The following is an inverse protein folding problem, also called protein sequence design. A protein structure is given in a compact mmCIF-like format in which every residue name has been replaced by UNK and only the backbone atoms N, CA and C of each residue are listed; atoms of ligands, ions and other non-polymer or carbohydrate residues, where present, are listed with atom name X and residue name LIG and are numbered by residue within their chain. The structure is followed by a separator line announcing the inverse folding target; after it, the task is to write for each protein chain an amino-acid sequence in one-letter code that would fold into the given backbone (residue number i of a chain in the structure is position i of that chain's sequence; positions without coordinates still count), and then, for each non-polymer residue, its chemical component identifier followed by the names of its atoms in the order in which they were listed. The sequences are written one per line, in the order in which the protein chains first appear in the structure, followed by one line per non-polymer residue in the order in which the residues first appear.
data_IF_517873631972
#
_entry.id   IF_517873631972
#
_cell.length_a   1.000
_cell.length_b   1.000
_cell.length_c   1.000
_cell.angle_alpha   90.00
_cell.angle_beta   90.00
_cell.angle_gamma   90.00
#
_symmetry.space_group_name_H-M   'P 1'
#
loop_
_entity.id
_entity.type
_entity.pdbx_description
1 polymer ?
#
# COMPACT_ATOMS: atom_id res chain seq x y z
N UNK A 1 16.17 -16.03 3.72
CA UNK A 1 15.73 -14.77 3.29
C UNK A 1 14.96 -13.38 3.94
N UNK A 2 15.21 -12.23 3.64
CA UNK A 2 14.85 -11.47 4.99
C UNK A 2 13.24 -10.63 3.77
N UNK A 3 11.96 -10.69 4.22
CA UNK A 3 11.15 -10.09 3.60
C UNK A 3 11.05 -8.47 4.20
N UNK A 4 10.99 -8.23 2.78
CA UNK A 4 10.35 -6.58 3.50
C UNK A 4 9.01 -6.30 3.30
N UNK A 5 8.91 -5.12 4.32
CA UNK A 5 7.59 -4.86 4.37
C UNK A 5 7.56 -3.15 4.64
N UNK A 6 6.72 -2.80 3.88
CA UNK A 6 6.45 -1.35 4.00
C UNK A 6 5.24 -1.10 4.73
N UNK A 7 4.62 -0.54 6.02
CA UNK A 7 3.70 0.05 6.20
C UNK A 7 3.46 2.03 6.70
N UNK A 8 2.32 1.93 5.58
CA UNK A 8 1.75 3.29 5.92
C UNK A 8 0.76 3.94 6.32
N UNK A 9 0.39 4.61 7.60
CA UNK A 9 -0.39 5.18 8.31
C UNK A 9 -1.43 6.64 6.80
N UNK A 10 -2.74 5.87 6.60
CA UNK A 10 -3.20 6.98 5.46
C UNK A 10 -4.92 7.41 6.52
N UNK A 11 -5.26 8.92 6.18
CA UNK A 11 -6.84 9.34 6.29
C UNK A 11 -6.84 9.20 4.90
N UNK A 12 -8.34 8.71 5.39
CA UNK A 12 -9.10 9.22 4.26
C UNK A 12 -10.53 9.11 4.65
N UNK A 13 -11.67 10.44 3.52
CA UNK A 13 -12.43 11.13 4.12
C UNK A 13 -13.27 9.80 3.82
N UNK A 14 -14.31 10.02 5.00
CA UNK A 14 -15.43 9.30 4.74
C UNK A 14 -16.22 8.86 3.49
N UNK A 15 -16.19 10.02 2.54
CA UNK A 15 -17.14 10.19 1.64
C UNK A 15 -16.10 9.69 0.30
N UNK A 16 -15.36 8.97 0.58
CA UNK A 16 -14.12 8.49 -0.59
C UNK A 16 -13.83 7.34 -0.43
N UNK A 17 -14.05 6.43 1.30
CA UNK A 17 -13.47 5.47 1.40
C UNK A 17 -14.11 4.56 0.79
N UNK A 18 -15.18 4.28 0.16
CA UNK A 18 -15.71 2.83 -0.99
C UNK A 18 -14.75 2.95 -1.94
N UNK A 19 -14.55 4.17 -2.57
CA UNK A 19 -13.86 4.17 -3.97
C UNK A 19 -12.35 4.04 -3.46
N UNK A 20 -11.54 4.41 -2.64
CA UNK A 20 -10.46 3.98 -2.12
C UNK A 20 -10.30 3.20 -1.87
N UNK A 21 -11.29 1.80 -1.26
CA UNK A 21 -10.97 0.67 -0.65
C UNK A 21 -11.06 -0.36 -1.80
N UNK A 22 -11.93 -0.01 -3.16
CA UNK A 22 -11.97 -0.44 -4.33
C UNK A 22 -10.75 -0.45 -4.99
N UNK A 23 -10.04 0.61 -5.28
CA UNK A 23 -8.67 0.64 -5.47
C UNK A 23 -7.64 0.19 -5.08
N UNK A 24 -7.54 0.17 -3.35
CA UNK A 24 -6.64 -0.38 -3.04
C UNK A 24 -6.83 -2.08 -3.48
N UNK A 25 -8.23 -2.72 -3.29
CA UNK A 25 -8.31 -4.27 -3.89
C UNK A 25 -7.48 -4.30 -5.29
N UNK A 26 -7.86 -3.73 -6.21
CA UNK A 26 -7.47 -3.30 -7.23
C UNK A 26 -5.83 -3.68 -7.36
N UNK A 27 -5.06 -2.33 -6.59
CA UNK A 27 -4.17 -2.76 -6.81
C UNK A 27 -3.64 -4.10 -5.79
N UNK A 28 -3.98 -4.95 -4.89
CA UNK A 28 -3.74 -5.96 -4.27
C UNK A 28 -3.79 -6.95 -5.49
N UNK A 29 -5.07 -7.34 -5.92
CA UNK A 29 -5.28 -7.94 -7.07
C UNK A 29 -3.86 -7.78 -8.19
N UNK A 30 -3.44 -7.14 -8.50
CA UNK A 30 -2.27 -6.52 -9.27
C UNK A 30 -0.91 -7.09 -8.71
N UNK A 31 -0.97 -6.81 -7.30
CA UNK A 31 0.13 -7.12 -6.99
C UNK A 31 0.67 -8.85 -6.67
N UNK A 32 -0.41 -9.55 -6.60
CA UNK A 32 0.10 -10.79 -6.11
C UNK A 32 -0.01 -11.71 -7.37
N UNK A 33 -0.23 -10.86 -8.71
CA UNK A 33 0.44 -11.28 -10.56
C UNK A 33 1.86 -10.97 -10.23
N UNK A 34 2.82 -9.88 -9.28
CA UNK A 34 3.80 -9.63 -9.50
C UNK A 34 4.39 -9.93 -9.01
N UNK A 35 4.15 -10.77 -7.54
CA UNK A 35 5.17 -11.45 -6.21
C UNK A 35 5.04 -10.67 -5.25
N UNK A 36 4.27 -9.13 -5.10
CA UNK A 36 4.26 -9.23 -3.98
C UNK A 36 2.98 -9.00 -3.53
N UNK A 37 2.12 -8.38 -1.76
CA UNK A 37 1.32 -8.71 -1.52
C UNK A 37 1.22 -7.42 -0.76
N UNK A 38 -0.41 -7.31 -0.72
CA UNK A 38 -1.26 -5.81 -0.13
C UNK A 38 -1.83 -6.14 0.93
N UNK A 39 -1.93 -5.20 2.04
CA UNK A 39 -3.46 -5.46 2.85
C UNK A 39 -3.62 -3.94 3.43
N UNK A 40 -5.16 -3.88 3.79
CA UNK A 40 -5.23 -3.05 4.20
C UNK A 40 -6.18 -3.10 5.50
N UNK A 41 -6.24 -2.05 6.36
CA UNK A 41 -6.46 -2.56 7.72
C UNK A 41 -7.11 -1.25 8.09
N UNK A 42 -8.35 -0.82 8.74
CA UNK A 42 -8.64 0.03 9.63
C UNK A 42 -8.83 0.14 10.69
N UNK A 43 -8.48 1.24 11.52
CA UNK A 43 -8.25 1.65 12.89
C UNK A 43 -9.80 1.33 13.53
N UNK A 44 -9.80 0.80 14.76
CA UNK A 44 -11.06 0.02 14.87
C UNK A 44 -12.16 1.69 15.81
N UNK A 45 -11.33 2.47 15.95
CA UNK A 45 -12.09 4.02 16.46
C UNK A 45 -11.68 4.94 15.45
N UNK A 46 -11.13 5.36 15.36
CA UNK A 46 -10.51 6.15 14.10
C UNK A 46 -11.08 5.75 12.93
N UNK A 47 -12.05 5.80 12.43
CA UNK A 47 -12.96 5.31 10.97
C UNK A 47 -12.00 5.91 9.91
N UNK A 48 -11.52 7.09 9.88
CA UNK A 48 -10.57 7.61 8.75
C UNK A 48 -9.54 7.39 8.44
N UNK A 49 -8.93 6.68 9.57
CA UNK A 49 -7.45 6.42 10.10
C UNK A 49 -7.61 4.62 9.34
N UNK A 50 -6.06 4.72 8.28
CA UNK A 50 -6.41 3.07 7.65
C UNK A 50 -4.71 2.89 7.73
N UNK A 51 -4.32 1.40 7.70
CA UNK A 51 -3.09 1.27 7.40
C UNK A 51 -3.13 0.49 6.35
N UNK A 52 -1.83 0.69 4.87
CA UNK A 52 -1.74 0.18 4.12
C UNK A 52 -0.17 -0.92 4.26
N UNK A 53 -0.37 -2.09 4.49
CA UNK A 53 1.06 -2.95 4.44
C UNK A 53 1.46 -3.62 3.44
N UNK A 54 2.67 -3.82 2.63
CA UNK A 54 2.46 -4.26 1.53
C UNK A 54 4.04 -4.84 1.66
N UNK A 55 3.98 -5.97 1.37
CA UNK A 55 5.46 -7.17 1.56
C UNK A 55 5.79 -7.49 0.47
N UNK A 56 7.27 -7.50 -0.07
CA UNK A 56 7.53 -8.28 -1.06
C UNK A 56 8.89 -9.21 -0.73
N UNK A 57 9.14 -10.07 -1.19
CA UNK A 57 10.33 -10.71 -0.91
C UNK A 57 12.05 -10.71 -0.83
N UNK A 58 12.52 -9.20 -1.16
CA UNK A 58 13.30 -8.51 -0.33
C UNK A 58 13.11 -7.14 -0.73
N UNK A 59 14.04 -6.35 0.24
CA UNK A 59 14.35 -4.75 -0.11
C UNK A 59 14.80 -4.66 -1.30
N UNK A 60 15.41 -5.09 -2.36
CA UNK A 60 15.34 -5.02 -3.85
C UNK A 60 14.16 -4.36 -4.24
N UNK A 61 12.76 -5.49 -4.35
CA UNK A 61 11.99 -5.70 -4.80
C UNK A 61 11.00 -4.23 -4.59
N UNK A 62 11.66 -3.16 -3.48
CA UNK A 62 10.70 -2.53 -2.85
C UNK A 62 11.39 -0.69 -3.38
N UNK A 63 12.99 -0.88 -3.85
CA UNK A 63 13.43 -0.38 -4.14
C UNK A 63 13.22 0.19 -5.91
N UNK A 64 13.00 -0.94 -6.52
CA UNK A 64 12.76 -0.73 -7.94
C UNK A 64 11.11 -0.24 -8.66
N UNK A 65 10.64 0.59 -7.31
CA UNK A 65 9.17 0.60 -7.55
C UNK A 65 9.08 1.97 -8.64
N UNK A 66 10.24 2.38 -9.38
CA UNK A 66 10.33 2.91 -10.56
C UNK A 66 10.05 2.26 -11.75
N UNK A 67 10.42 0.57 -11.26
CA UNK A 67 10.17 -0.24 -12.91
C UNK A 67 9.00 -0.75 -12.19
N UNK A 68 7.94 -0.42 -11.93
CA UNK A 68 6.52 -0.97 -12.03
C UNK A 68 5.54 -0.96 -13.30
N UNK A 69 4.94 -1.73 -13.01
CA UNK A 69 3.85 -1.75 -14.57
C UNK A 69 3.02 -0.57 -14.44
N UNK A 70 2.49 -0.04 -15.14
CA UNK A 70 1.99 0.88 -15.67
C UNK A 70 0.64 0.92 -15.16
N UNK A 71 -0.02 -0.62 -15.03
CA UNK A 71 -0.83 -0.21 -14.93
C UNK A 71 -1.26 -0.91 -12.78
N UNK A 72 -0.01 -0.94 -12.64
CA UNK A 72 -0.05 -0.75 -10.97
C UNK A 72 0.22 0.97 -10.55
N UNK A 73 0.94 1.50 -11.79
CA UNK A 73 1.06 2.70 -11.69
C UNK A 73 -0.42 3.76 -11.51
N UNK A 74 -1.01 3.50 -12.31
CA UNK A 74 -2.45 3.72 -12.55
C UNK A 74 -3.02 4.18 -11.55
N UNK A 75 -3.55 2.63 -10.88
CA UNK A 75 -3.96 2.56 -9.98
C UNK A 75 -3.46 3.12 -8.49
N UNK A 76 -2.28 3.04 -8.19
CA UNK A 76 -1.80 3.88 -7.43
C UNK A 76 -2.14 5.48 -7.34
N UNK A 77 -2.14 6.09 -8.47
CA UNK A 77 -2.11 7.20 -8.72
C UNK A 77 -3.83 7.89 -8.17
N UNK A 78 -4.57 7.15 -8.78
CA UNK A 78 -5.86 6.76 -7.99
C UNK A 78 -6.36 6.91 -6.38
N UNK A 79 -5.26 5.93 -5.53
CA UNK A 79 -5.17 6.00 -4.45
C UNK A 79 -4.92 7.20 -3.59
N UNK A 80 -3.90 7.84 -4.20
CA UNK A 80 -2.80 8.80 -3.79
C UNK A 80 -3.84 10.18 -3.73
N UNK A 81 -4.67 9.95 -4.75
CA UNK A 81 -5.64 11.23 -4.92
C UNK A 81 -6.71 11.03 -3.89
N UNK A 82 -7.23 10.12 -2.98
CA UNK A 82 -8.04 10.15 -2.05
C UNK A 82 -7.59 9.98 -0.97
N UNK A 83 -6.22 9.79 -0.61
CA UNK A 83 -5.49 9.21 0.58
C UNK A 83 -4.55 10.38 1.11
N UNK A 84 -4.05 10.96 2.21
CA UNK A 84 -3.26 11.93 2.46
C UNK A 84 -2.61 10.95 3.62
N UNK A 85 -1.56 10.60 3.01
CA UNK A 85 -0.57 9.89 3.89
C UNK A 85 0.23 10.56 5.22
N UNK A 86 0.26 9.89 6.07
CA UNK A 86 1.48 10.54 7.32
C UNK A 86 2.58 10.49 7.05
N UNK A 87 3.30 11.54 7.51
CA UNK A 87 4.92 11.34 7.61
C UNK A 87 5.57 10.02 7.77
N UNK A 88 6.51 9.64 7.03
CA UNK A 88 7.09 8.50 7.11
C UNK A 88 6.51 7.16 6.44
N UNK A 89 5.45 7.54 5.40
CA UNK A 89 4.78 6.44 4.88
C UNK A 89 5.78 5.69 3.27
N UNK A 90 5.59 5.04 3.81
CA UNK A 90 6.56 3.80 2.57
C UNK A 90 7.87 3.95 3.21
N UNK A 91 8.16 4.01 4.76
CA UNK A 91 9.44 3.68 4.85
C UNK A 91 9.58 1.79 5.41
N UNK A 92 10.39 1.68 4.85
CA UNK A 92 11.26 -0.07 4.52
C UNK A 92 11.41 -0.49 5.46
N UNK A 93 11.08 -1.13 6.27
CA UNK A 93 11.44 -2.87 7.00
C UNK A 93 11.67 -3.99 6.67
N UNK A 94 12.75 -4.22 6.86
CA UNK A 94 13.02 -5.77 6.83
C UNK A 94 12.99 -6.55 7.91
N UNK A 95 12.93 -7.50 7.88
CA UNK A 95 12.29 -9.08 8.56
C UNK A 95 13.52 -9.34 9.17
N UNK A 96 13.74 -9.47 10.69
CA UNK A 96 14.79 -9.78 11.30
C UNK A 96 15.13 -11.58 11.69
N UNK A 97 13.61 -12.30 11.33
CA UNK A 97 13.75 -13.67 11.78
C UNK A 97 12.26 -14.07 11.44
#
# INVERSE_FOLDING_TARGET
MSRALTVSRVRVRPEDQATYLAAVGELAALAERHGWHLWIFRHPTDRELFLECSESRSPESHRTAAGRPADEQTVEERIRALAEYEPRAWELWEEVR
#
